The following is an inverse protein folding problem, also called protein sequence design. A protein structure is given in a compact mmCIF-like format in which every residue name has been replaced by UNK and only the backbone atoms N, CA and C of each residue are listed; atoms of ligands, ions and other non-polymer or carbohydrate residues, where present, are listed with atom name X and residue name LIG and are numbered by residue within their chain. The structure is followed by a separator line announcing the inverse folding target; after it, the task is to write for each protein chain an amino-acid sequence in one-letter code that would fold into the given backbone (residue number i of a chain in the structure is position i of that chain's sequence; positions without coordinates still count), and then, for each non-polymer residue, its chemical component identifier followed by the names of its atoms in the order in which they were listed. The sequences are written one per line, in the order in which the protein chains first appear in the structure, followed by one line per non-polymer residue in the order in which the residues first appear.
data_IF_244392388377
#
_entry.id   IF_244392388377
#
_cell.length_a   1.000
_cell.length_b   1.000
_cell.length_c   1.000
_cell.angle_alpha   90.00
_cell.angle_beta   90.00
_cell.angle_gamma   90.00
#
_symmetry.space_group_name_H-M   'P 1'
#
loop_
_entity.id
_entity.type
_entity.pdbx_description
1 polymer ?
#
# COMPACT_ATOMS: atom_id res chain seq x y z
N UNK A 1 28.14 14.15 -40.71
CA UNK A 1 27.30 14.99 -40.55
C UNK A 1 26.20 14.44 -39.18
N UNK A 2 26.68 14.34 -38.27
CA UNK A 2 25.85 13.97 -37.09
C UNK A 2 24.41 14.61 -37.32
N UNK A 3 23.45 13.98 -37.46
CA UNK A 3 22.43 14.72 -36.95
C UNK A 3 22.09 14.27 -35.65
N UNK A 4 22.22 15.83 -35.04
CA UNK A 4 21.48 15.69 -33.64
C UNK A 4 20.15 16.25 -33.99
N UNK A 5 19.50 15.39 -34.24
CA UNK A 5 18.11 15.54 -34.42
C UNK A 5 16.99 15.24 -33.21
N UNK A 6 16.70 16.50 -32.64
CA UNK A 6 16.30 16.68 -31.21
C UNK A 6 14.61 16.07 -31.18
N UNK A 7 14.04 15.54 -32.19
CA UNK A 7 12.39 15.09 -31.80
C UNK A 7 12.96 13.84 -31.59
N UNK A 8 14.00 13.08 -31.76
CA UNK A 8 14.46 11.63 -31.36
C UNK A 8 14.83 11.26 -30.18
N UNK A 9 15.64 12.47 -29.31
CA UNK A 9 15.58 13.01 -28.01
C UNK A 9 14.13 13.17 -27.33
N UNK A 10 13.74 14.11 -28.23
CA UNK A 10 12.07 14.39 -27.40
C UNK A 10 11.50 12.82 -27.22
N UNK A 11 11.36 12.20 -28.63
CA UNK A 11 10.44 11.09 -28.25
C UNK A 11 10.69 9.98 -27.43
N UNK A 12 12.35 9.88 -27.21
CA UNK A 12 12.58 8.87 -25.90
C UNK A 12 12.38 9.15 -24.97
N UNK A 13 12.38 10.45 -24.30
CA UNK A 13 12.08 11.63 -23.14
C UNK A 13 10.48 11.17 -22.60
N UNK A 14 9.26 11.60 -23.76
CA UNK A 14 7.95 11.03 -23.51
C UNK A 14 7.85 9.84 -23.02
N UNK A 15 8.50 8.45 -24.29
CA UNK A 15 8.47 6.89 -23.88
C UNK A 15 8.49 6.76 -22.54
N UNK A 16 9.89 6.99 -22.01
CA UNK A 16 10.33 6.33 -20.81
C UNK A 16 9.38 7.39 -19.28
N UNK A 17 8.75 8.62 -19.57
CA UNK A 17 8.06 9.60 -18.86
C UNK A 17 6.50 8.87 -19.23
N UNK A 18 6.07 8.16 -19.63
CA UNK A 18 4.62 7.45 -20.02
C UNK A 18 4.79 5.81 -19.24
N UNK A 19 6.47 5.20 -19.38
CA UNK A 19 6.52 4.17 -18.69
C UNK A 19 6.60 4.61 -16.89
N UNK A 20 6.93 5.36 -16.59
CA UNK A 20 7.36 5.87 -15.34
C UNK A 20 6.08 6.01 -14.55
N UNK A 21 5.68 6.60 -15.24
CA UNK A 21 4.04 7.04 -15.14
C UNK A 21 3.21 5.62 -14.38
N UNK A 22 2.69 5.01 -15.74
CA UNK A 22 2.10 3.83 -15.39
C UNK A 22 3.10 2.79 -14.41
N UNK A 23 4.08 3.12 -14.36
CA UNK A 23 5.08 1.94 -13.38
C UNK A 23 4.36 2.66 -12.39
N UNK A 24 4.49 4.08 -11.65
CA UNK A 24 4.44 4.46 -10.28
C UNK A 24 3.01 4.10 -10.00
N UNK A 25 1.89 3.98 -11.16
CA UNK A 25 0.26 3.73 -10.65
C UNK A 25 0.17 2.64 -10.59
N UNK A 26 0.91 1.74 -10.87
CA UNK A 26 0.77 0.20 -10.81
C UNK A 26 1.13 0.08 -9.25
N UNK A 27 2.33 0.43 -9.19
CA UNK A 27 3.30 -0.21 -7.77
C UNK A 27 2.37 0.34 -6.44
N UNK A 28 1.69 1.97 -6.75
CA UNK A 28 0.94 2.43 -5.79
C UNK A 28 -0.66 1.38 -5.58
N UNK A 29 -1.07 1.05 -6.52
CA UNK A 29 -2.04 0.05 -6.06
C UNK A 29 -1.62 -1.05 -5.45
N UNK A 30 -0.53 -1.40 -5.94
CA UNK A 30 0.13 -2.80 -5.51
C UNK A 30 0.38 -2.54 -3.91
N UNK A 31 1.33 -1.89 -3.69
CA UNK A 31 1.27 -1.36 -2.11
C UNK A 31 -0.12 -0.92 -1.44
N UNK A 32 -1.06 -0.28 -1.49
CA UNK A 32 -2.19 -0.02 -0.72
C UNK A 32 -2.64 -1.82 -1.02
N UNK A 33 -2.84 -2.37 -1.74
CA UNK A 33 -3.02 -3.90 -1.98
C UNK A 33 -2.46 -5.08 -0.85
N UNK A 34 -1.04 -5.07 -1.05
CA UNK A 34 -0.55 -5.43 0.02
C UNK A 34 -0.49 -5.05 1.36
N UNK A 35 -0.88 -3.48 1.69
CA UNK A 35 -1.14 -3.30 3.12
C UNK A 35 -2.63 -4.04 3.53
N UNK A 36 -3.33 -3.94 2.81
CA UNK A 36 -5.04 -4.31 3.37
C UNK A 36 -4.30 -6.09 3.24
N UNK A 37 -3.61 -6.69 2.71
CA UNK A 37 -3.68 -8.12 2.23
C UNK A 37 -3.17 -8.10 3.83
N UNK A 38 -1.99 -7.85 4.35
CA UNK A 38 -1.50 -7.66 5.67
C UNK A 38 -2.24 -7.49 6.76
N UNK A 39 -3.20 -6.66 6.71
CA UNK A 39 -4.47 -6.44 7.63
C UNK A 39 -5.11 -7.93 7.85
N UNK A 40 -6.01 -8.02 6.80
CA UNK A 40 -6.45 -9.40 6.45
C UNK A 40 -6.10 -10.43 6.78
N UNK A 41 -4.83 -11.43 6.22
CA UNK A 41 -4.11 -11.89 7.50
C UNK A 41 -4.42 -12.24 8.30
N UNK A 42 -3.65 -10.63 8.98
CA UNK A 42 -3.58 -10.55 10.81
C UNK A 42 -4.93 -11.13 11.12
N UNK A 43 -5.70 -10.45 10.81
CA UNK A 43 -7.36 -10.87 11.14
C UNK A 43 -7.51 -12.39 11.32
N UNK A 44 -7.27 -12.71 9.71
CA UNK A 44 -7.85 -14.07 9.75
C UNK A 44 -6.69 -15.20 10.63
N UNK A 45 -5.47 -15.03 10.86
CA UNK A 45 -4.77 -15.62 11.67
C UNK A 45 -5.29 -15.91 13.42
N UNK A 46 -5.76 -14.46 13.34
CA UNK A 46 -6.19 -14.39 15.27
C UNK A 46 -7.28 -14.87 15.63
N UNK A 47 -8.34 -14.82 14.70
CA UNK A 47 -9.62 -15.50 14.88
C UNK A 47 -9.54 -17.12 14.57
N UNK A 48 -8.98 -17.44 13.39
CA UNK A 48 -8.13 -18.82 13.73
C UNK A 48 -7.89 -19.41 15.19
N UNK A 49 -6.96 -18.61 14.78
CA UNK A 49 -6.26 -19.09 16.63
C UNK A 49 -7.21 -19.26 17.57
N UNK A 50 -8.08 -18.21 17.97
CA UNK A 50 -8.59 -17.79 18.98
C UNK A 50 -9.46 -19.00 18.78
N UNK A 51 -10.17 -19.08 17.58
CA UNK A 51 -11.41 -19.79 17.38
C UNK A 51 -11.12 -21.65 18.21
N UNK A 52 -9.66 -21.91 17.58
CA UNK A 52 -9.47 -23.41 17.69
C UNK A 52 -8.39 -24.06 18.76
N UNK A 53 -7.03 -22.94 18.56
CA UNK A 53 -6.15 -22.97 19.96
C UNK A 53 -6.57 -22.48 21.09
N UNK A 54 -7.81 -21.90 21.69
CA UNK A 54 -8.01 -21.98 22.95
C UNK A 54 -9.98 -22.31 23.70
N UNK A 55 -9.87 -22.15 24.69
CA UNK A 55 -11.47 -23.07 24.83
C UNK A 55 -12.42 -21.75 24.57
N UNK A 56 -11.83 -20.36 23.47
CA UNK A 56 -13.21 -19.40 23.59
C UNK A 56 -13.64 -19.78 22.31
N UNK A 57 -13.72 -20.77 21.83
CA UNK A 57 -14.14 -21.06 20.33
C UNK A 57 -14.64 -20.56 19.56
N UNK A 58 -15.91 -20.21 18.93
CA UNK A 58 -15.92 -19.60 17.70
C UNK A 58 -16.67 -18.05 17.97
N UNK A 59 -17.63 -17.93 18.92
CA UNK A 59 -17.52 -16.57 19.17
C UNK A 59 -16.01 -15.94 19.98
N UNK A 60 -15.49 -16.50 20.86
CA UNK A 60 -14.14 -16.10 20.91
C UNK A 60 -13.17 -15.48 20.27
N UNK A 61 -13.39 -16.45 18.37
CA UNK A 61 -12.67 -16.10 17.38
C UNK A 61 -12.99 -14.94 16.92
N UNK A 62 -14.47 -15.00 16.59
CA UNK A 62 -15.40 -14.00 16.35
C UNK A 62 -15.20 -12.30 16.17
N UNK A 63 -15.42 -12.25 17.90
CA UNK A 63 -14.96 -11.04 18.58
C UNK A 63 -13.62 -10.67 18.29
N UNK A 64 -12.56 -11.18 18.26
CA UNK A 64 -10.99 -10.92 17.95
C UNK A 64 -10.54 -10.74 16.71
N UNK A 65 -11.31 -11.02 15.81
CA UNK A 65 -11.30 -10.86 14.42
C UNK A 65 -12.32 -9.64 14.21
N UNK A 66 -12.65 -8.99 14.95
CA UNK A 66 -13.93 -7.80 15.10
C UNK A 66 -12.80 -6.87 15.56
N UNK A 67 -12.03 -7.23 16.58
CA UNK A 67 -11.43 -6.67 17.39
C UNK A 67 -10.14 -6.28 16.75
N UNK A 68 -9.38 -6.59 16.02
CA UNK A 68 -8.07 -7.23 15.66
C UNK A 68 -8.47 -5.96 14.03
N UNK A 69 -9.61 -6.43 13.47
CA UNK A 69 -9.90 -5.51 12.26
C UNK A 69 -10.33 -4.25 12.46
N UNK A 70 -10.86 -3.72 13.79
CA UNK A 70 -11.20 -2.42 13.68
C UNK A 70 -10.00 -1.53 14.17
N UNK A 71 -8.79 -2.42 15.29
CA UNK A 71 -7.65 -1.57 16.09
C UNK A 71 -6.67 -1.43 14.61
N UNK A 72 -6.75 -2.45 13.31
CA UNK A 72 -5.70 -2.33 12.60
C UNK A 72 -5.82 -1.29 11.38
N UNK A 73 -7.75 -1.06 11.53
CA UNK A 73 -8.36 -0.57 10.51
C UNK A 73 -8.19 0.82 10.46
N UNK A 74 -8.33 1.54 12.00
CA UNK A 74 -8.00 2.61 12.57
C UNK A 74 -6.85 3.00 12.55
N UNK A 75 -5.86 2.15 12.86
CA UNK A 75 -4.19 2.84 12.78
C UNK A 75 -3.64 2.55 11.38
N UNK A 76 -4.47 1.94 10.68
CA UNK A 76 -4.22 2.06 8.74
C UNK A 76 -4.39 3.35 8.43
N UNK A 77 -6.16 3.70 8.63
CA UNK A 77 -6.26 4.82 8.43
C UNK A 77 -5.64 6.44 9.01
N UNK A 78 -5.65 5.69 10.23
CA UNK A 78 -5.02 7.29 10.74
C UNK A 78 -3.45 7.62 10.03
N UNK A 79 -2.94 6.37 9.45
CA UNK A 79 -1.26 6.63 8.55
C UNK A 79 -1.40 7.33 7.70
N UNK A 80 -2.72 6.79 6.74
CA UNK A 80 -3.02 7.18 5.45
C UNK A 80 -2.73 8.93 5.31
N UNK A 81 -3.72 9.27 6.58
CA UNK A 81 -3.69 11.01 6.22
C UNK A 81 -2.41 11.73 6.91
N UNK A 82 -1.16 10.70 7.07
CA UNK A 82 -0.10 11.12 7.41
C UNK A 82 1.23 11.00 6.12
N UNK A 83 1.00 10.48 5.54
CA UNK A 83 1.15 10.15 4.24
C UNK A 83 1.21 10.77 3.02
N UNK A 84 0.93 12.16 2.26
CA UNK A 84 0.78 12.46 1.00
C UNK A 84 1.09 11.51 0.07
N UNK A 85 -0.45 10.95 -0.37
CA UNK A 85 0.27 9.94 -1.73
C UNK A 85 1.15 10.77 -3.17
N UNK A 86 1.43 11.67 -3.14
CA UNK A 86 2.29 12.35 -4.17
C UNK A 86 3.79 12.38 -3.25
N UNK A 87 4.60 11.49 -4.04
CA UNK A 87 6.26 11.49 -3.34
C UNK A 87 6.98 12.61 -3.72
N UNK A 88 6.58 13.66 -4.25
CA UNK A 88 7.09 14.60 -4.76
C UNK A 88 6.43 15.83 -4.59
N UNK A 89 5.12 16.13 -3.38
CA UNK A 89 5.16 16.86 -2.84
C UNK A 89 6.41 18.28 -2.29
N UNK A 90 6.42 19.09 -2.91
CA UNK A 90 7.59 20.01 -2.18
C UNK A 90 7.59 20.35 -0.75
N UNK A 91 8.12 19.87 0.27
CA UNK A 91 8.04 20.09 1.56
C UNK A 91 7.99 18.53 2.48
N UNK A 92 8.20 17.74 1.83
CA UNK A 92 8.24 16.36 2.47
C UNK A 92 9.57 16.25 3.04
N UNK A 93 9.45 16.45 4.83
CA UNK A 93 10.91 16.90 5.39
C UNK A 93 10.81 15.29 5.56
N UNK A 94 12.11 14.53 4.39
CA UNK A 94 12.83 13.14 5.04
C UNK A 94 12.90 13.51 6.56
N UNK A 95 12.16 12.62 6.89
CA UNK A 95 12.61 11.50 8.10
C UNK A 95 13.51 10.46 7.56
N UNK A 96 14.78 11.39 7.29
CA UNK A 96 16.36 11.22 6.75
C UNK A 96 17.09 12.26 6.31
#
# INVERSE_FOLDING_TARGET
MAATQPDAFEHDIADREAILIAHERTYHAFAILVRWAMLHSAVVISALTVWFATPAGFFGGLVTAIVVFVVGYYGMVRREEQQPLDPWVEGRKGIL
#
